data_IF_633264570751
#
_entry.id   IF_633264570751
#
_cell.length_a   1.000
_cell.length_b   1.000
_cell.length_c   1.000
_cell.angle_alpha   90.00
_cell.angle_beta   90.00
_cell.angle_gamma   90.00
#
_symmetry.space_group_name_H-M   'P 1'
#
loop_
_entity.id
_entity.type
_entity.pdbx_description
1 polymer ?
2 non-polymer ?
3 non-polymer ?
4 non-polymer ?
5 non-polymer ?
6 water ?
#
# COMPACT_ATOMS: atom_id res chain seq x y z
N UNK A 4 -14.97 -27.13 -7.18
CA UNK A 4 -16.19 -26.33 -7.12
C UNK A 4 -15.92 -24.83 -6.92
N UNK A 5 -16.94 -24.00 -7.18
CA UNK A 5 -16.89 -22.56 -7.03
C UNK A 5 -16.64 -22.11 -5.57
N UNK A 6 -16.28 -20.83 -5.38
CA UNK A 6 -16.00 -20.30 -4.06
C UNK A 6 -16.52 -18.89 -3.89
N UNK A 7 -17.07 -18.59 -2.72
CA UNK A 7 -17.43 -17.24 -2.31
C UNK A 7 -16.89 -16.99 -0.91
N UNK A 8 -16.66 -15.72 -0.58
CA UNK A 8 -16.09 -15.35 0.72
C UNK A 8 -17.04 -14.47 1.51
N UNK A 9 -16.96 -14.56 2.85
CA UNK A 9 -17.73 -13.70 3.75
C UNK A 9 -16.69 -13.02 4.62
N UNK A 10 -16.75 -11.70 4.74
CA UNK A 10 -15.79 -10.95 5.56
C UNK A 10 -16.52 -10.19 6.62
N UNK A 11 -16.16 -10.42 7.88
CA UNK A 11 -16.80 -9.76 9.02
C UNK A 11 -16.07 -8.48 9.27
N UNK A 12 -16.81 -7.34 9.22
CA UNK A 12 -16.18 -6.02 9.32
C UNK A 12 -17.06 -5.00 9.99
N UNK A 13 -18.05 -5.46 10.79
CA UNK A 13 -19.01 -4.60 11.48
C UNK A 13 -18.52 -3.97 12.79
N UNK A 14 -17.33 -4.34 13.26
CA UNK A 14 -16.75 -3.87 14.51
C UNK A 14 -16.51 -2.37 14.64
N UNK A 15 -16.79 -1.82 15.84
CA UNK A 15 -16.60 -0.40 16.13
C UNK A 15 -15.12 -0.04 16.23
N UNK A 16 -14.33 -0.93 16.86
CA UNK A 16 -12.91 -0.70 17.12
C UNK A 16 -12.70 0.42 18.11
N UNK A 17 -13.44 0.36 19.22
CA UNK A 17 -13.41 1.32 20.33
C UNK A 17 -11.98 1.62 20.82
N UNK A 18 -11.14 0.58 21.01
CA UNK A 18 -9.77 0.71 21.53
C UNK A 18 -8.79 1.38 20.55
N UNK A 19 -9.21 1.73 19.33
CA UNK A 19 -8.35 2.49 18.38
C UNK A 19 -8.48 3.99 18.71
N UNK A 20 -9.62 4.38 19.40
CA UNK A 20 -9.93 5.77 19.76
C UNK A 20 -9.94 6.69 18.54
N UNK A 21 -10.66 6.25 17.53
CA UNK A 21 -10.72 6.87 16.22
C UNK A 21 -12.15 7.15 15.76
N UNK A 22 -12.31 8.07 14.79
CA UNK A 22 -13.61 8.33 14.18
C UNK A 22 -13.84 7.32 13.07
N UNK A 23 -12.78 6.57 12.69
CA UNK A 23 -12.86 5.54 11.66
C UNK A 23 -13.35 4.25 12.26
N UNK A 24 -14.10 3.42 11.50
CA UNK A 24 -14.40 2.07 12.00
C UNK A 24 -13.12 1.23 11.93
N UNK A 25 -13.05 0.19 12.78
CA UNK A 25 -11.91 -0.71 12.98
C UNK A 25 -11.14 -1.16 11.72
N UNK A 26 -11.83 -1.62 10.67
CA UNK A 26 -11.20 -2.25 9.51
C UNK A 26 -10.59 -1.30 8.48
N UNK A 27 -10.88 0.01 8.58
CA UNK A 27 -10.38 1.01 7.64
C UNK A 27 -8.96 1.50 7.98
N UNK A 28 -8.47 1.24 9.22
CA UNK A 28 -7.10 1.59 9.59
C UNK A 28 -6.21 0.77 8.67
N UNK A 29 -5.17 1.40 8.18
CA UNK A 29 -4.32 0.80 7.17
C UNK A 29 -3.15 -0.03 7.67
N UNK A 30 -2.77 -1.00 6.82
CA UNK A 30 -1.57 -1.81 6.88
C UNK A 30 -0.91 -1.58 5.51
N UNK A 31 0.36 -1.12 5.51
CA UNK A 31 1.14 -0.85 4.29
C UNK A 31 0.39 0.03 3.30
N UNK A 32 -0.19 1.13 3.81
CA UNK A 32 -0.94 2.10 3.01
C UNK A 32 -2.29 1.64 2.48
N UNK A 33 -2.76 0.47 2.92
CA UNK A 33 -4.00 -0.14 2.46
C UNK A 33 -4.94 -0.49 3.66
N UNK A 34 -6.27 -0.19 3.63
CA UNK A 34 -7.14 -0.59 4.76
C UNK A 34 -7.06 -2.09 5.06
N UNK A 35 -7.12 -2.45 6.33
CA UNK A 35 -7.08 -3.86 6.76
C UNK A 35 -8.04 -4.76 5.94
N UNK A 36 -9.31 -4.31 5.80
CA UNK A 36 -10.35 -5.03 5.05
C UNK A 36 -10.00 -5.19 3.56
N UNK A 37 -9.28 -4.21 2.96
CA UNK A 37 -8.85 -4.25 1.56
C UNK A 37 -7.84 -5.39 1.32
N UNK A 38 -6.99 -5.68 2.33
CA UNK A 38 -6.06 -6.82 2.23
C UNK A 38 -6.86 -8.11 2.12
N UNK A 39 -7.94 -8.23 2.94
CA UNK A 39 -8.81 -9.40 3.01
C UNK A 39 -9.59 -9.58 1.68
N UNK A 40 -10.26 -8.49 1.22
CA UNK A 40 -10.98 -8.45 -0.07
C UNK A 40 -10.01 -8.87 -1.21
N UNK A 41 -8.75 -8.32 -1.23
CA UNK A 41 -7.79 -8.70 -2.27
C UNK A 41 -7.39 -10.14 -2.20
N UNK A 42 -7.14 -10.67 -0.96
CA UNK A 42 -6.83 -12.09 -0.77
C UNK A 42 -7.99 -12.95 -1.27
N UNK A 43 -9.23 -12.58 -0.91
CA UNK A 43 -10.44 -13.31 -1.33
C UNK A 43 -10.54 -13.32 -2.86
N UNK A 44 -10.23 -12.19 -3.50
CA UNK A 44 -10.21 -12.05 -4.97
C UNK A 44 -9.14 -12.95 -5.61
N UNK A 45 -7.93 -13.02 -5.03
CA UNK A 45 -6.87 -13.86 -5.59
C UNK A 45 -7.17 -15.38 -5.49
N UNK A 46 -8.06 -15.78 -4.56
CA UNK A 46 -8.52 -17.17 -4.41
C UNK A 46 -9.47 -17.56 -5.53
N UNK A 47 -10.21 -16.60 -6.07
CA UNK A 47 -11.16 -16.83 -7.14
C UNK A 47 -12.60 -16.76 -6.69
N UNK A 48 -12.88 -15.98 -5.63
CA UNK A 48 -14.24 -15.82 -5.11
C UNK A 48 -15.17 -15.15 -6.14
N UNK A 49 -16.34 -15.77 -6.41
CA UNK A 49 -17.36 -15.20 -7.29
C UNK A 49 -17.95 -13.99 -6.56
N UNK A 50 -18.32 -14.19 -5.28
CA UNK A 50 -18.85 -13.15 -4.42
C UNK A 50 -18.00 -12.97 -3.18
N UNK A 51 -18.00 -11.75 -2.68
CA UNK A 51 -17.32 -11.37 -1.46
C UNK A 51 -18.38 -10.61 -0.72
N UNK A 52 -18.94 -11.24 0.32
CA UNK A 52 -20.01 -10.63 1.11
C UNK A 52 -19.37 -9.89 2.25
N UNK A 53 -19.54 -8.57 2.24
CA UNK A 53 -18.93 -7.74 3.28
C UNK A 53 -19.97 -7.43 4.35
N UNK A 54 -19.78 -8.01 5.54
CA UNK A 54 -20.68 -7.74 6.65
C UNK A 54 -20.22 -6.45 7.31
N UNK A 55 -21.03 -5.41 7.23
CA UNK A 55 -20.69 -4.11 7.82
C UNK A 55 -21.80 -3.62 8.74
N UNK A 56 -21.44 -2.69 9.63
CA UNK A 56 -22.35 -2.14 10.61
C UNK A 56 -21.89 -0.76 11.04
N UNK A 57 -20.91 -0.72 11.97
CA UNK A 57 -20.31 0.53 12.50
C UNK A 57 -19.58 1.32 11.43
N UNK A 58 -19.86 2.62 11.41
CA UNK A 58 -19.26 3.56 10.47
C UNK A 58 -19.56 3.21 9.04
N UNK A 59 -20.83 2.90 8.77
CA UNK A 59 -21.34 2.51 7.47
C UNK A 59 -21.01 3.48 6.37
N UNK A 60 -21.29 4.77 6.59
CA UNK A 60 -21.01 5.85 5.62
C UNK A 60 -19.54 5.89 5.23
N UNK A 61 -18.66 5.86 6.25
CA UNK A 61 -17.21 5.87 6.04
C UNK A 61 -16.74 4.63 5.30
N UNK A 62 -17.35 3.45 5.59
CA UNK A 62 -16.99 2.20 4.91
C UNK A 62 -17.28 2.33 3.39
N UNK A 63 -18.48 2.84 3.06
CA UNK A 63 -18.96 3.04 1.68
C UNK A 63 -18.14 4.06 0.87
N UNK A 64 -17.66 5.13 1.50
CA UNK A 64 -16.85 6.14 0.79
C UNK A 64 -15.42 5.65 0.57
N UNK A 65 -14.83 4.98 1.58
CA UNK A 65 -13.47 4.49 1.49
C UNK A 65 -13.33 3.22 0.64
N UNK A 66 -14.44 2.46 0.47
CA UNK A 66 -14.40 1.20 -0.29
C UNK A 66 -15.39 1.18 -1.43
N UNK A 67 -15.75 2.40 -1.93
CA UNK A 67 -16.70 2.61 -3.04
C UNK A 67 -16.44 1.76 -4.28
N UNK A 68 -15.17 1.55 -4.64
CA UNK A 68 -14.81 0.83 -5.85
C UNK A 68 -14.61 -0.69 -5.68
N UNK A 69 -14.80 -1.23 -4.46
CA UNK A 69 -14.63 -2.66 -4.21
C UNK A 69 -15.78 -3.51 -4.76
N UNK A 70 -15.45 -4.63 -5.42
CA UNK A 70 -16.44 -5.56 -5.96
C UNK A 70 -16.92 -6.50 -4.84
N UNK A 71 -17.75 -5.96 -3.96
CA UNK A 71 -18.29 -6.71 -2.81
C UNK A 71 -19.81 -6.56 -2.74
N UNK A 72 -20.45 -7.48 -2.04
CA UNK A 72 -21.87 -7.38 -1.74
C UNK A 72 -21.96 -6.80 -0.32
N UNK A 73 -22.48 -5.56 -0.21
CA UNK A 73 -22.66 -4.80 1.02
C UNK A 73 -23.81 -5.37 1.84
N UNK A 74 -23.48 -6.03 2.96
CA UNK A 74 -24.49 -6.67 3.83
C UNK A 74 -24.50 -5.96 5.18
N UNK A 75 -25.55 -5.18 5.45
CA UNK A 75 -25.68 -4.47 6.72
C UNK A 75 -26.24 -5.38 7.84
N UNK A 76 -25.50 -5.43 8.97
CA UNK A 76 -25.92 -6.14 10.17
C UNK A 76 -26.23 -5.01 11.15
N UNK A 77 -27.53 -4.74 11.42
CA UNK A 77 -27.93 -3.62 12.30
C UNK A 77 -27.56 -3.81 13.78
N UNK A 78 -27.41 -5.06 14.20
CA UNK A 78 -27.06 -5.37 15.59
C UNK A 78 -26.06 -6.50 15.66
N UNK A 79 -25.04 -6.33 16.51
CA UNK A 79 -24.00 -7.35 16.66
C UNK A 79 -24.45 -8.45 17.62
N UNK A 80 -25.22 -9.39 17.08
CA UNK A 80 -25.78 -10.51 17.83
C UNK A 80 -24.84 -11.73 17.89
N UNK A 81 -23.68 -11.62 17.25
CA UNK A 81 -22.67 -12.66 17.23
C UNK A 81 -22.21 -12.97 15.82
N UNK A 82 -21.01 -13.58 15.70
CA UNK A 82 -20.37 -13.98 14.44
C UNK A 82 -21.23 -14.91 13.58
N UNK A 83 -22.08 -15.77 14.19
CA UNK A 83 -22.94 -16.66 13.39
C UNK A 83 -24.10 -15.86 12.79
N UNK A 84 -24.65 -14.92 13.58
CA UNK A 84 -25.70 -14.01 13.15
C UNK A 84 -25.19 -13.17 11.94
N UNK A 85 -23.91 -12.70 12.00
CA UNK A 85 -23.26 -11.92 10.94
C UNK A 85 -23.16 -12.74 9.64
N UNK A 86 -22.64 -13.99 9.70
CA UNK A 86 -22.55 -14.87 8.52
C UNK A 86 -23.95 -15.16 7.95
N UNK A 87 -24.93 -15.43 8.82
CA UNK A 87 -26.30 -15.70 8.40
C UNK A 87 -26.95 -14.54 7.60
N UNK A 88 -26.46 -13.29 7.80
CA UNK A 88 -26.97 -12.14 7.05
C UNK A 88 -26.70 -12.31 5.54
N UNK A 89 -25.58 -12.99 5.20
CA UNK A 89 -25.13 -13.23 3.80
C UNK A 89 -25.56 -14.57 3.25
N UNK A 90 -25.94 -15.53 4.13
CA UNK A 90 -26.36 -16.89 3.81
C UNK A 90 -27.45 -16.99 2.73
N UNK A 91 -28.49 -16.12 2.65
CA UNK A 91 -29.43 -16.25 1.50
C UNK A 91 -28.75 -16.11 0.11
N UNK A 92 -27.55 -15.54 0.05
CA UNK A 92 -26.81 -15.36 -1.22
C UNK A 92 -25.78 -16.46 -1.48
N UNK A 93 -25.67 -17.46 -0.55
CA UNK A 93 -24.73 -18.57 -0.71
C UNK A 93 -25.28 -19.57 -1.71
N UNK A 94 -24.45 -20.00 -2.66
CA UNK A 94 -24.89 -21.05 -3.58
C UNK A 94 -24.72 -22.37 -2.83
N UNK A 95 -25.73 -23.26 -2.89
CA UNK A 95 -25.68 -24.55 -2.19
C UNK A 95 -24.43 -25.35 -2.56
N UNK A 96 -24.04 -25.38 -3.84
CA UNK A 96 -22.90 -26.18 -4.31
C UNK A 96 -21.60 -25.39 -4.49
N UNK A 97 -21.46 -24.28 -3.75
CA UNK A 97 -20.24 -23.50 -3.77
C UNK A 97 -19.62 -23.51 -2.37
N UNK A 98 -18.30 -23.39 -2.29
CA UNK A 98 -17.60 -23.30 -1.02
C UNK A 98 -17.62 -21.87 -0.52
N UNK A 99 -17.73 -21.69 0.80
CA UNK A 99 -17.75 -20.40 1.48
C UNK A 99 -16.64 -20.35 2.51
N UNK A 100 -15.76 -19.35 2.40
CA UNK A 100 -14.66 -19.13 3.36
C UNK A 100 -15.01 -17.92 4.24
N UNK A 101 -14.88 -18.06 5.57
CA UNK A 101 -15.21 -16.98 6.53
C UNK A 101 -13.95 -16.31 6.97
N UNK A 102 -13.86 -14.99 6.74
CA UNK A 102 -12.69 -14.18 7.02
C UNK A 102 -13.07 -12.98 7.87
N UNK A 103 -12.09 -12.33 8.49
CA UNK A 103 -12.28 -11.21 9.42
C UNK A 103 -11.51 -9.99 8.94
N UNK A 104 -12.23 -8.88 8.79
CA UNK A 104 -11.69 -7.62 8.29
C UNK A 104 -10.54 -7.05 9.10
N UNK A 105 -10.46 -7.45 10.41
CA UNK A 105 -9.44 -6.98 11.36
C UNK A 105 -8.33 -8.00 11.61
N UNK A 106 -8.27 -9.08 10.79
CA UNK A 106 -7.20 -10.08 10.83
C UNK A 106 -6.77 -10.05 9.37
N UNK A 107 -5.95 -9.06 8.97
CA UNK A 107 -5.72 -8.85 7.53
C UNK A 107 -4.60 -9.61 6.86
N UNK A 108 -3.71 -10.26 7.62
CA UNK A 108 -2.53 -10.85 7.00
C UNK A 108 -2.70 -12.29 6.54
N UNK A 109 -3.94 -12.79 6.54
CA UNK A 109 -4.25 -14.15 6.10
C UNK A 109 -3.80 -14.37 4.63
N UNK A 110 -3.02 -15.40 4.36
CA UNK A 110 -2.51 -15.59 2.99
C UNK A 110 -3.39 -16.49 2.12
N UNK A 111 -3.27 -16.28 0.80
CA UNK A 111 -3.95 -17.01 -0.26
C UNK A 111 -3.51 -18.47 -0.20
N UNK A 112 -2.23 -18.71 0.09
CA UNK A 112 -1.62 -20.04 0.19
C UNK A 112 -2.17 -20.86 1.36
N UNK A 113 -2.39 -20.21 2.52
CA UNK A 113 -2.98 -20.85 3.71
C UNK A 113 -4.46 -21.22 3.45
N UNK A 114 -5.20 -20.28 2.85
CA UNK A 114 -6.61 -20.44 2.50
C UNK A 114 -6.82 -21.50 1.43
N UNK A 115 -5.85 -21.64 0.48
CA UNK A 115 -5.89 -22.68 -0.56
C UNK A 115 -5.74 -24.06 0.04
N UNK A 116 -4.84 -24.19 1.03
CA UNK A 116 -4.58 -25.43 1.79
C UNK A 116 -5.82 -25.74 2.64
N UNK A 117 -6.50 -24.69 3.17
CA UNK A 117 -7.72 -24.86 3.97
C UNK A 117 -8.86 -25.39 3.11
N UNK A 118 -9.08 -24.79 1.92
CA UNK A 118 -10.14 -25.19 0.99
C UNK A 118 -9.93 -26.62 0.51
N UNK A 119 -8.67 -26.94 0.17
CA UNK A 119 -8.25 -28.26 -0.33
C UNK A 119 -8.58 -29.38 0.66
N UNK A 120 -8.34 -29.14 1.96
CA UNK A 120 -8.55 -30.13 3.03
C UNK A 120 -10.02 -30.31 3.46
N UNK A 121 -10.92 -29.43 2.99
CA UNK A 121 -12.34 -29.50 3.34
C UNK A 121 -13.01 -30.79 2.85
N UNK A 122 -13.50 -31.64 3.80
CA UNK A 122 -14.20 -32.88 3.37
C UNK A 122 -15.62 -32.56 2.92
N UNK A 123 -16.13 -33.33 1.93
CA UNK A 123 -17.47 -33.14 1.38
C UNK A 123 -18.54 -33.17 2.48
N UNK A 124 -19.38 -32.12 2.52
CA UNK A 124 -20.46 -31.88 3.50
C UNK A 124 -19.94 -31.57 4.90
N UNK A 125 -18.62 -31.40 5.01
CA UNK A 125 -17.95 -31.07 6.27
C UNK A 125 -17.35 -29.69 6.34
N UNK A 126 -16.47 -29.48 7.35
CA UNK A 126 -15.83 -28.19 7.59
C UNK A 126 -14.33 -28.38 7.60
N UNK A 127 -13.61 -27.34 7.10
CA UNK A 127 -12.17 -27.21 7.20
C UNK A 127 -11.99 -26.01 8.12
N UNK A 128 -11.42 -26.28 9.29
CA UNK A 128 -11.20 -25.30 10.31
C UNK A 128 -9.74 -24.92 10.34
N UNK A 129 -9.46 -23.60 10.31
CA UNK A 129 -8.11 -23.07 10.39
C UNK A 129 -7.71 -22.99 11.84
N UNK A 130 -6.59 -23.62 12.18
CA UNK A 130 -6.08 -23.62 13.55
C UNK A 130 -4.66 -23.06 13.59
N UNK A 131 -4.14 -22.86 14.81
CA UNK A 131 -2.81 -22.32 15.03
C UNK A 131 -2.27 -22.79 16.40
N UNK A 132 -0.94 -22.98 16.51
CA UNK A 132 -0.32 -23.34 17.78
C UNK A 132 0.19 -22.09 18.47
N UNK A 133 -0.12 -21.95 19.74
CA UNK A 133 0.34 -20.83 20.57
C UNK A 133 1.19 -21.36 21.71
N UNK A 134 2.27 -20.65 22.05
CA UNK A 134 3.16 -21.01 23.17
C UNK A 134 2.38 -20.86 24.46
N UNK A 135 1.55 -19.81 24.52
CA UNK A 135 0.63 -19.52 25.61
C UNK A 135 -0.79 -19.44 24.98
N UNK A 136 -1.54 -20.58 25.00
CA UNK A 136 -2.89 -20.59 24.38
C UNK A 136 -4.01 -20.09 25.30
N UNK A 137 -3.65 -19.51 26.47
CA UNK A 137 -4.56 -18.99 27.49
C UNK A 137 -5.59 -18.05 26.89
N UNK A 138 -6.86 -18.35 27.17
CA UNK A 138 -8.01 -17.57 26.68
C UNK A 138 -8.64 -18.06 25.38
N UNK A 139 -7.94 -18.93 24.63
CA UNK A 139 -8.41 -19.41 23.33
C UNK A 139 -9.03 -20.79 23.38
N UNK A 140 -9.93 -21.06 22.42
CA UNK A 140 -10.62 -22.33 22.30
C UNK A 140 -9.70 -23.43 21.83
N UNK A 141 -9.45 -24.45 22.72
CA UNK A 141 -8.55 -25.57 22.44
C UNK A 141 -9.19 -26.54 21.49
N UNK A 142 -8.39 -27.01 20.52
CA UNK A 142 -8.82 -27.97 19.49
C UNK A 142 -8.66 -29.35 20.06
N UNK A 143 -9.75 -30.13 20.04
CA UNK A 143 -9.77 -31.52 20.48
C UNK A 143 -9.93 -32.38 19.24
N UNK A 144 -8.91 -33.20 18.94
CA UNK A 144 -8.92 -34.12 17.82
C UNK A 144 -9.19 -35.55 18.34
N UNK A 145 -10.06 -36.29 17.64
CA UNK A 145 -10.38 -37.71 17.92
C UNK A 145 -10.56 -38.36 16.56
N UNK A 146 -9.67 -39.34 16.26
CA UNK A 146 -9.56 -40.06 14.98
C UNK A 146 -9.16 -39.10 13.83
N UNK A 147 -8.33 -38.10 14.16
CA UNK A 147 -7.80 -37.10 13.22
C UNK A 147 -8.68 -35.88 13.03
N UNK A 148 -10.00 -36.02 13.32
CA UNK A 148 -11.05 -35.00 13.16
C UNK A 148 -11.37 -34.20 14.43
N UNK A 149 -11.70 -32.90 14.26
CA UNK A 149 -12.05 -31.95 15.32
C UNK A 149 -13.43 -32.30 15.88
N UNK A 150 -13.46 -32.73 17.13
CA UNK A 150 -14.69 -33.13 17.82
C UNK A 150 -15.23 -32.02 18.70
N UNK A 151 -14.35 -31.09 19.13
CA UNK A 151 -14.76 -29.98 19.97
C UNK A 151 -13.74 -28.85 20.04
N UNK A 152 -14.25 -27.65 20.28
CA UNK A 152 -13.46 -26.45 20.52
C UNK A 152 -13.84 -26.19 21.96
N UNK A 153 -12.89 -26.42 22.86
CA UNK A 153 -13.12 -26.29 24.30
C UNK A 153 -12.62 -24.94 24.77
N UNK A 154 -13.54 -24.12 25.27
CA UNK A 154 -13.26 -22.78 25.76
C UNK A 154 -12.45 -22.81 27.06
N UNK A 155 -11.62 -21.77 27.27
CA UNK A 155 -10.75 -21.59 28.43
C UNK A 155 -11.43 -21.90 29.75
N UNK A 156 -12.62 -21.32 29.99
CA UNK A 156 -13.39 -21.50 31.23
C UNK A 156 -13.87 -22.94 31.49
N UNK A 157 -14.01 -23.76 30.43
CA UNK A 157 -14.49 -25.14 30.50
C UNK A 157 -13.41 -26.22 30.52
N UNK A 158 -12.23 -25.94 29.94
CA UNK A 158 -11.14 -26.91 29.81
C UNK A 158 -10.62 -27.51 31.13
N UNK A 159 -10.30 -28.82 31.12
CA UNK A 159 -9.70 -29.50 32.26
C UNK A 159 -8.17 -29.26 32.20
N UNK A 160 -7.46 -29.56 33.29
CA UNK A 160 -6.00 -29.40 33.45
C UNK A 160 -5.17 -29.87 32.24
N UNK A 161 -5.53 -31.05 31.68
CA UNK A 161 -4.90 -31.69 30.52
C UNK A 161 -5.21 -30.90 29.22
N UNK A 162 -6.49 -30.46 29.07
CA UNK A 162 -6.93 -29.68 27.92
C UNK A 162 -6.32 -28.29 27.90
N UNK A 163 -6.06 -27.70 29.08
CA UNK A 163 -5.44 -26.37 29.22
C UNK A 163 -4.03 -26.34 28.60
N UNK A 164 -3.34 -27.50 28.57
CA UNK A 164 -2.00 -27.66 28.00
C UNK A 164 -2.00 -27.85 26.47
N UNK A 165 -3.19 -28.00 25.85
CA UNK A 165 -3.32 -28.10 24.38
C UNK A 165 -2.92 -26.73 23.82
N UNK A 166 -1.98 -26.72 22.86
CA UNK A 166 -1.45 -25.49 22.24
C UNK A 166 -2.19 -25.10 20.95
N UNK A 167 -2.83 -26.09 20.28
CA UNK A 167 -3.61 -25.89 19.07
C UNK A 167 -4.93 -25.20 19.40
N UNK A 168 -5.17 -24.02 18.81
CA UNK A 168 -6.36 -23.24 19.08
C UNK A 168 -7.11 -22.85 17.81
N UNK A 169 -8.39 -22.51 17.99
CA UNK A 169 -9.31 -22.04 16.96
C UNK A 169 -8.97 -20.58 16.59
N UNK A 170 -9.03 -20.28 15.27
CA UNK A 170 -8.78 -18.94 14.67
C UNK A 170 -10.09 -18.26 14.22
N UNK A 171 -11.16 -19.04 14.07
CA UNK A 171 -12.45 -18.55 13.58
C UNK A 171 -12.61 -18.71 12.08
N UNK A 172 -11.49 -18.90 11.36
CA UNK A 172 -11.46 -19.04 9.91
C UNK A 172 -11.86 -20.46 9.57
N UNK A 173 -12.84 -20.59 8.67
CA UNK A 173 -13.38 -21.88 8.28
C UNK A 173 -13.97 -21.87 6.89
N UNK A 174 -14.11 -23.07 6.28
CA UNK A 174 -14.68 -23.31 4.95
C UNK A 174 -15.71 -24.44 5.04
N UNK A 175 -16.85 -24.24 4.40
CA UNK A 175 -17.89 -25.25 4.24
C UNK A 175 -18.71 -24.86 3.01
N UNK A 176 -19.53 -25.78 2.51
CA UNK A 176 -20.39 -25.46 1.37
C UNK A 176 -21.56 -24.60 1.86
N UNK A 177 -22.18 -23.88 0.93
CA UNK A 177 -23.29 -22.97 1.20
C UNK A 177 -24.50 -23.60 1.86
N UNK A 178 -24.91 -24.81 1.40
CA UNK A 178 -26.07 -25.52 1.95
C UNK A 178 -25.84 -25.92 3.39
N UNK A 179 -24.61 -26.32 3.75
CA UNK A 179 -24.25 -26.69 5.13
C UNK A 179 -24.26 -25.46 6.01
N UNK A 180 -23.82 -24.29 5.50
CA UNK A 180 -23.87 -23.04 6.27
C UNK A 180 -25.32 -22.66 6.57
N UNK A 181 -26.20 -22.68 5.54
CA UNK A 181 -27.62 -22.34 5.68
C UNK A 181 -28.29 -23.19 6.75
N UNK A 182 -28.05 -24.51 6.68
CA UNK A 182 -28.58 -25.51 7.59
C UNK A 182 -28.08 -25.29 9.01
N UNK A 183 -26.75 -25.23 9.22
CA UNK A 183 -26.21 -25.12 10.56
C UNK A 183 -26.44 -23.76 11.23
N UNK A 184 -26.31 -22.62 10.49
CA UNK A 184 -26.52 -21.29 11.07
C UNK A 184 -27.91 -21.11 11.65
N UNK A 185 -28.94 -21.71 11.03
CA UNK A 185 -30.34 -21.69 11.50
C UNK A 185 -30.51 -22.43 12.83
N UNK A 186 -29.52 -23.29 13.18
CA UNK A 186 -29.52 -24.12 14.38
C UNK A 186 -28.64 -23.57 15.50
N UNK A 187 -27.90 -22.48 15.29
CA UNK A 187 -27.04 -21.87 16.33
C UNK A 187 -27.91 -21.10 17.35
N UNK A 188 -27.67 -21.35 18.64
CA UNK A 188 -28.36 -20.70 19.74
C UNK A 188 -27.46 -19.69 20.43
N UNK A 189 -28.00 -18.93 21.40
CA UNK A 189 -27.20 -17.93 22.12
C UNK A 189 -27.16 -18.21 23.64
N UNK A 190 -27.37 -19.49 24.02
CA UNK A 190 -27.36 -19.85 25.43
C UNK A 190 -25.94 -19.98 25.97
N UNK A 191 -25.36 -18.84 26.35
CA UNK A 191 -24.00 -18.74 26.91
C UNK A 191 -23.90 -17.42 27.68
N UNK A 192 -22.81 -17.19 28.42
CA UNK A 192 -22.60 -15.98 29.23
C UNK A 192 -22.76 -14.65 28.47
N UNK A 193 -22.41 -14.61 27.18
CA UNK A 193 -22.47 -13.39 26.36
C UNK A 193 -23.81 -13.21 25.62
N UNK A 194 -24.62 -14.27 25.57
CA UNK A 194 -25.91 -14.22 24.88
C UNK A 194 -25.75 -13.96 23.39
N UNK A 195 -24.69 -14.54 22.80
CA UNK A 195 -24.36 -14.35 21.40
C UNK A 195 -24.44 -15.64 20.59
N UNK A 196 -24.73 -15.51 19.27
CA UNK A 196 -24.75 -16.63 18.34
C UNK A 196 -23.35 -16.76 17.74
N UNK A 197 -22.56 -17.69 18.28
CA UNK A 197 -21.18 -17.94 17.88
C UNK A 197 -21.08 -18.88 16.70
N UNK A 198 -20.30 -18.47 15.68
CA UNK A 198 -19.98 -19.28 14.50
C UNK A 198 -19.21 -20.55 14.93
N UNK A 199 -18.52 -20.49 16.12
CA UNK A 199 -17.76 -21.59 16.74
C UNK A 199 -18.64 -22.85 16.89
N UNK A 200 -19.92 -22.65 17.24
CA UNK A 200 -20.92 -23.71 17.47
C UNK A 200 -21.19 -24.62 16.28
N UNK A 201 -20.77 -24.21 15.07
CA UNK A 201 -20.93 -24.97 13.84
C UNK A 201 -20.10 -26.26 13.86
N UNK A 202 -19.00 -26.30 14.67
CA UNK A 202 -18.17 -27.49 14.82
C UNK A 202 -18.96 -28.56 15.57
N UNK A 203 -19.61 -28.19 16.70
CA UNK A 203 -20.45 -29.10 17.46
C UNK A 203 -21.64 -29.57 16.60
N UNK A 204 -22.22 -28.65 15.78
CA UNK A 204 -23.35 -28.97 14.91
C UNK A 204 -22.96 -29.91 13.80
N UNK A 205 -21.73 -29.76 13.29
CA UNK A 205 -21.24 -30.63 12.21
C UNK A 205 -21.12 -32.05 12.74
N UNK A 206 -20.50 -32.22 13.92
CA UNK A 206 -20.34 -33.52 14.62
C UNK A 206 -21.66 -34.15 14.92
N UNK A 207 -22.68 -33.35 15.35
CA UNK A 207 -24.05 -33.82 15.60
C UNK A 207 -24.65 -34.48 14.36
N UNK A 208 -24.30 -33.98 13.16
CA UNK A 208 -24.80 -34.45 11.86
C UNK A 208 -23.92 -35.54 11.25
N UNK A 209 -22.89 -35.96 12.00
CA UNK A 209 -21.89 -36.95 11.60
C UNK A 209 -21.14 -36.48 10.34
N UNK A 210 -20.87 -35.17 10.31
CA UNK A 210 -20.10 -34.52 9.26
C UNK A 210 -18.75 -34.26 9.86
N UNK A 211 -17.74 -34.37 9.02
CA UNK A 211 -16.34 -34.31 9.40
C UNK A 211 -15.78 -32.89 9.46
N UNK A 212 -15.07 -32.59 10.55
CA UNK A 212 -14.41 -31.31 10.77
C UNK A 212 -12.90 -31.63 10.77
N UNK A 213 -12.20 -31.09 9.80
CA UNK A 213 -10.77 -31.28 9.59
C UNK A 213 -10.03 -29.97 9.95
N UNK A 214 -8.95 -30.08 10.78
CA UNK A 214 -8.11 -28.96 11.19
C UNK A 214 -6.97 -28.74 10.20
N UNK A 215 -6.68 -27.46 9.88
CA UNK A 215 -5.57 -27.07 9.00
C UNK A 215 -4.75 -26.04 9.79
N UNK A 216 -3.49 -26.34 10.05
CA UNK A 216 -2.66 -25.40 10.80
C UNK A 216 -2.11 -24.29 9.92
N UNK A 217 -2.20 -23.04 10.38
CA UNK A 217 -1.67 -21.88 9.66
C UNK A 217 -0.11 -21.89 9.68
N UNK A 218 0.52 -21.25 8.69
CA UNK A 218 1.99 -21.16 8.61
C UNK A 218 2.54 -20.34 9.83
N UNK A 219 2.05 -19.10 10.01
CA UNK A 219 2.45 -18.19 11.07
C UNK A 219 1.26 -17.74 11.90
N UNK A 220 1.50 -17.42 13.18
CA UNK A 220 0.47 -16.90 14.12
C UNK A 220 -0.01 -15.53 13.64
N UNK A 221 0.92 -14.74 13.09
CA UNK A 221 0.66 -13.37 12.63
C UNK A 221 -0.36 -13.29 11.50
N UNK A 222 -0.55 -14.38 10.73
CA UNK A 222 -1.52 -14.49 9.65
C UNK A 222 -2.94 -14.44 10.18
N UNK A 223 -3.16 -14.96 11.41
CA UNK A 223 -4.49 -15.03 11.98
C UNK A 223 -4.69 -13.99 13.09
N UNK A 224 -3.63 -13.22 13.39
CA UNK A 224 -3.69 -12.18 14.44
C UNK A 224 -4.58 -11.01 14.06
N UNK A 225 -5.45 -10.63 14.98
CA UNK A 225 -6.33 -9.49 14.82
C UNK A 225 -5.74 -8.26 15.48
N UNK A 226 -6.15 -7.08 15.04
CA UNK A 226 -5.67 -5.84 15.64
C UNK A 226 -6.86 -5.16 16.33
N UNK A 227 -6.79 -5.01 17.66
CA UNK A 227 -7.83 -4.35 18.47
C UNK A 227 -7.47 -2.92 18.86
N UNK A 228 -6.19 -2.57 18.69
CA UNK A 228 -5.67 -1.24 19.01
C UNK A 228 -4.52 -0.89 18.04
N UNK A 229 -4.01 0.33 18.11
CA UNK A 229 -2.94 0.78 17.22
C UNK A 229 -1.58 0.13 17.51
N UNK A 230 -1.36 -0.35 18.77
CA UNK A 230 -0.14 -1.05 19.17
C UNK A 230 -0.08 -2.41 18.45
N UNK A 231 -1.20 -3.13 18.44
CA UNK A 231 -1.30 -4.43 17.76
C UNK A 231 -1.21 -4.26 16.25
N UNK A 232 -1.82 -3.19 15.73
CA UNK A 232 -1.78 -2.79 14.33
C UNK A 232 -0.30 -2.57 13.92
N UNK A 233 0.47 -1.82 14.75
CA UNK A 233 1.90 -1.57 14.50
C UNK A 233 2.70 -2.88 14.45
N UNK A 234 2.35 -3.87 15.31
CA UNK A 234 3.04 -5.18 15.31
C UNK A 234 2.75 -5.93 13.99
N UNK A 235 1.50 -5.85 13.51
CA UNK A 235 1.10 -6.46 12.22
C UNK A 235 1.88 -5.81 11.07
N UNK A 236 2.03 -4.46 11.11
CA UNK A 236 2.75 -3.65 10.12
C UNK A 236 4.23 -4.08 10.04
N UNK A 237 4.90 -4.19 11.21
CA UNK A 237 6.30 -4.63 11.23
C UNK A 237 6.48 -6.04 10.66
N UNK A 238 5.63 -6.98 11.10
CA UNK A 238 5.64 -8.34 10.57
C UNK A 238 5.46 -8.34 9.02
N UNK A 239 4.45 -7.58 8.51
CA UNK A 239 4.16 -7.46 7.08
C UNK A 239 5.33 -6.87 6.31
N UNK A 240 5.89 -5.77 6.84
CA UNK A 240 7.05 -5.13 6.21
C UNK A 240 8.25 -6.05 6.16
N UNK A 241 8.57 -6.74 7.29
CA UNK A 241 9.68 -7.69 7.31
C UNK A 241 9.47 -8.82 6.29
N UNK A 242 8.21 -9.25 6.10
CA UNK A 242 7.85 -10.32 5.16
C UNK A 242 8.08 -9.88 3.72
N UNK A 243 7.68 -8.63 3.38
CA UNK A 243 7.86 -8.06 2.04
C UNK A 243 9.34 -7.90 1.71
N UNK A 244 10.13 -7.35 2.65
CA UNK A 244 11.57 -7.11 2.52
C UNK A 244 12.34 -8.42 2.33
N UNK A 245 12.01 -9.47 3.09
CA UNK A 245 12.63 -10.79 2.96
C UNK A 245 12.39 -11.38 1.56
N UNK A 246 11.15 -11.26 1.03
CA UNK A 246 10.80 -11.76 -0.31
C UNK A 246 11.64 -11.01 -1.35
N UNK A 247 11.81 -9.69 -1.15
CA UNK A 247 12.58 -8.87 -2.05
C UNK A 247 14.05 -9.25 -2.01
N UNK A 248 14.61 -9.39 -0.81
CA UNK A 248 15.99 -9.81 -0.61
C UNK A 248 16.26 -11.17 -1.28
N UNK A 249 15.31 -12.13 -1.14
CA UNK A 249 15.46 -13.45 -1.76
C UNK A 249 15.27 -13.39 -3.30
N UNK A 250 14.60 -12.33 -3.79
CA UNK A 250 14.44 -12.08 -5.23
C UNK A 250 15.70 -11.40 -5.82
N UNK A 251 16.61 -10.93 -4.98
CA UNK A 251 17.86 -10.31 -5.43
C UNK A 251 17.91 -8.79 -5.30
N UNK A 252 17.04 -8.20 -4.46
CA UNK A 252 17.08 -6.74 -4.25
C UNK A 252 18.00 -6.51 -3.06
N UNK A 253 19.08 -5.70 -3.22
CA UNK A 253 19.96 -5.40 -2.09
C UNK A 253 19.31 -4.35 -1.19
N UNK A 254 18.61 -4.78 -0.14
CA UNK A 254 18.00 -3.85 0.81
C UNK A 254 18.97 -3.82 1.97
N UNK A 255 19.69 -2.72 2.13
CA UNK A 255 20.76 -2.55 3.15
C UNK A 255 20.30 -2.93 4.57
N UNK A 256 19.07 -2.54 4.93
CA UNK A 256 18.48 -2.87 6.23
C UNK A 256 17.00 -3.11 6.01
N UNK A 257 16.58 -4.41 6.05
CA UNK A 257 15.15 -4.72 5.89
C UNK A 257 14.29 -4.15 7.02
N UNK A 258 14.87 -3.84 8.20
CA UNK A 258 14.13 -3.25 9.33
C UNK A 258 13.84 -1.73 9.10
N UNK A 259 14.49 -1.11 8.07
CA UNK A 259 14.29 0.29 7.73
C UNK A 259 13.94 0.42 6.28
N UNK A 260 12.93 -0.34 5.86
CA UNK A 260 12.43 -0.37 4.49
C UNK A 260 10.94 -0.49 4.55
N UNK A 261 10.22 0.27 3.73
CA UNK A 261 8.74 0.22 3.72
C UNK A 261 8.21 0.20 2.30
N UNK A 262 7.41 -0.83 1.98
CA UNK A 262 6.69 -1.02 0.72
C UNK A 262 5.22 -0.89 1.06
N UNK A 263 4.57 0.11 0.47
CA UNK A 263 3.15 0.40 0.68
C UNK A 263 2.49 0.41 -0.69
N UNK A 264 2.50 -0.75 -1.34
CA UNK A 264 1.96 -0.95 -2.69
C UNK A 264 2.67 -2.09 -3.39
N UNK A 265 3.10 -1.88 -4.64
CA UNK A 265 3.80 -2.90 -5.41
C UNK A 265 5.15 -2.43 -5.94
N UNK A 266 6.10 -3.36 -5.94
CA UNK A 266 7.41 -3.11 -6.45
C UNK A 266 7.72 -4.09 -7.55
N UNK A 267 8.08 -3.56 -8.70
CA UNK A 267 8.55 -4.30 -9.87
C UNK A 267 10.04 -3.96 -9.96
N UNK A 268 10.92 -4.96 -10.04
CA UNK A 268 12.35 -4.64 -10.04
C UNK A 268 13.19 -5.42 -11.05
N UNK A 269 14.31 -4.84 -11.46
CA UNK A 269 15.27 -5.53 -12.29
C UNK A 269 16.29 -6.23 -11.40
N UNK A 270 17.47 -6.53 -11.96
CA UNK A 270 18.54 -7.17 -11.22
C UNK A 270 19.51 -6.11 -10.68
N UNK A 271 20.24 -6.46 -9.62
CA UNK A 271 21.26 -5.64 -8.98
C UNK A 271 20.74 -4.26 -8.50
N UNK A 272 19.50 -4.20 -8.03
CA UNK A 272 18.90 -2.99 -7.45
C UNK A 272 19.42 -2.81 -6.00
N UNK A 273 19.85 -1.61 -5.64
CA UNK A 273 20.37 -1.31 -4.28
C UNK A 273 19.53 -0.28 -3.60
N UNK A 274 18.96 -0.63 -2.44
CA UNK A 274 18.08 0.26 -1.68
C UNK A 274 18.69 0.53 -0.31
N UNK A 275 19.09 1.80 -0.05
CA UNK A 275 19.72 2.17 1.21
C UNK A 275 18.66 2.31 2.30
N UNK A 276 19.08 2.57 3.53
CA UNK A 276 18.22 2.60 4.71
C UNK A 276 17.23 3.77 4.67
N UNK A 277 16.03 3.56 5.24
CA UNK A 277 14.96 4.56 5.38
C UNK A 277 14.39 4.99 4.06
N UNK A 278 14.14 4.04 3.16
CA UNK A 278 13.53 4.33 1.88
C UNK A 278 12.04 3.88 1.98
N UNK A 279 11.12 4.68 1.41
CA UNK A 279 9.68 4.35 1.41
C UNK A 279 9.24 4.26 -0.04
N UNK A 280 8.64 3.12 -0.42
CA UNK A 280 8.11 2.82 -1.75
C UNK A 280 6.58 2.82 -1.64
N UNK A 281 5.87 3.74 -2.33
CA UNK A 281 4.38 3.87 -2.28
C UNK A 281 3.74 3.73 -3.64
N UNK A 282 2.49 3.24 -3.68
CA UNK A 282 1.75 3.02 -4.92
C UNK A 282 2.39 1.98 -5.82
N UNK A 283 2.39 2.22 -7.15
CA UNK A 283 3.00 1.30 -8.11
C UNK A 283 4.35 1.83 -8.55
N UNK A 284 5.42 1.16 -8.13
CA UNK A 284 6.78 1.59 -8.45
C UNK A 284 7.50 0.52 -9.28
N UNK A 285 8.19 0.97 -10.33
CA UNK A 285 8.95 0.08 -11.20
C UNK A 285 10.37 0.59 -11.27
N UNK A 286 11.33 -0.29 -10.91
CA UNK A 286 12.75 0.02 -10.97
C UNK A 286 13.40 -0.87 -12.02
N UNK A 287 14.19 -0.29 -12.91
CA UNK A 287 14.95 -1.05 -13.89
C UNK A 287 16.14 -1.74 -13.25
N UNK A 288 17.05 -2.28 -14.08
CA UNK A 288 18.27 -2.95 -13.61
C UNK A 288 19.27 -1.95 -13.04
N UNK A 289 19.98 -2.35 -11.96
CA UNK A 289 21.07 -1.58 -11.31
C UNK A 289 20.66 -0.18 -10.83
N UNK A 290 19.38 0.01 -10.49
CA UNK A 290 18.92 1.25 -9.90
C UNK A 290 19.50 1.30 -8.47
N UNK A 291 20.04 2.46 -8.05
CA UNK A 291 20.56 2.66 -6.70
C UNK A 291 19.72 3.75 -6.04
N UNK A 292 19.19 3.48 -4.85
CA UNK A 292 18.37 4.44 -4.10
C UNK A 292 19.10 4.75 -2.81
N UNK A 293 19.47 6.02 -2.63
CA UNK A 293 20.16 6.55 -1.47
C UNK A 293 19.25 6.67 -0.28
N UNK A 294 19.84 6.89 0.89
CA UNK A 294 19.08 6.97 2.13
C UNK A 294 17.99 8.04 2.13
N UNK A 295 16.87 7.77 2.77
CA UNK A 295 15.81 8.75 2.94
C UNK A 295 14.90 9.08 1.77
N UNK A 296 14.97 8.33 0.68
CA UNK A 296 14.12 8.63 -0.46
C UNK A 296 12.70 8.14 -0.31
N UNK A 297 11.75 8.83 -0.99
CA UNK A 297 10.33 8.46 -0.99
C UNK A 297 9.94 8.42 -2.46
N UNK A 298 9.55 7.22 -2.94
CA UNK A 298 9.16 7.01 -4.33
C UNK A 298 7.72 6.60 -4.35
N UNK A 299 6.84 7.43 -4.96
CA UNK A 299 5.41 7.13 -5.03
C UNK A 299 4.94 7.15 -6.45
N UNK A 300 4.45 6.00 -6.96
CA UNK A 300 3.95 5.91 -8.34
C UNK A 300 4.96 6.41 -9.37
N UNK A 301 6.15 5.81 -9.34
CA UNK A 301 7.23 6.21 -10.24
C UNK A 301 7.66 5.08 -11.15
N UNK A 302 8.27 5.40 -12.27
CA UNK A 302 8.89 4.48 -13.21
C UNK A 302 10.34 4.98 -13.36
N UNK A 303 11.31 4.13 -12.99
CA UNK A 303 12.73 4.45 -13.00
C UNK A 303 13.44 3.50 -13.96
N UNK A 304 14.07 4.04 -14.99
CA UNK A 304 14.77 3.24 -15.98
C UNK A 304 16.05 2.63 -15.45
N UNK A 305 16.71 1.78 -16.25
CA UNK A 305 17.98 1.13 -15.89
C UNK A 305 19.07 2.14 -15.54
N UNK A 306 19.96 1.78 -14.58
CA UNK A 306 21.16 2.53 -14.24
C UNK A 306 20.96 3.92 -13.69
N UNK A 307 19.78 4.20 -13.11
CA UNK A 307 19.51 5.49 -12.49
C UNK A 307 20.03 5.44 -11.04
N UNK A 308 20.62 6.53 -10.60
CA UNK A 308 21.01 6.67 -9.22
C UNK A 308 20.19 7.82 -8.63
N UNK A 309 19.52 7.53 -7.52
CA UNK A 309 18.75 8.51 -6.76
C UNK A 309 19.54 8.72 -5.47
N UNK A 310 20.13 9.89 -5.34
CA UNK A 310 20.99 10.29 -4.22
C UNK A 310 20.14 10.66 -3.01
N UNK A 311 20.71 10.68 -1.78
CA UNK A 311 19.88 10.86 -0.58
C UNK A 311 18.82 11.98 -0.55
N UNK A 312 17.77 11.73 0.23
CA UNK A 312 16.68 12.67 0.53
C UNK A 312 16.00 13.27 -0.71
N UNK A 313 15.65 12.41 -1.66
CA UNK A 313 14.91 12.81 -2.85
C UNK A 313 13.48 12.31 -2.73
N UNK A 314 12.50 13.13 -3.11
CA UNK A 314 11.06 12.79 -3.01
C UNK A 314 10.50 12.90 -4.42
N UNK A 315 10.00 11.76 -4.96
CA UNK A 315 9.46 11.61 -6.30
C UNK A 315 8.05 11.08 -6.23
N UNK A 316 7.15 11.64 -7.04
CA UNK A 316 5.74 11.23 -7.14
C UNK A 316 5.20 11.39 -8.56
N UNK A 317 4.41 10.39 -9.07
CA UNK A 317 3.79 10.41 -10.40
C UNK A 317 4.76 10.95 -11.44
N UNK A 318 5.96 10.37 -11.46
CA UNK A 318 7.04 10.77 -12.34
C UNK A 318 7.66 9.60 -13.11
N UNK A 319 8.34 9.91 -14.20
CA UNK A 319 9.05 8.95 -15.05
C UNK A 319 10.49 9.44 -15.18
N UNK A 320 11.46 8.52 -14.99
CA UNK A 320 12.89 8.82 -15.07
C UNK A 320 13.56 7.86 -16.04
N UNK A 321 14.19 8.41 -17.07
CA UNK A 321 14.88 7.66 -18.10
C UNK A 321 16.21 7.06 -17.65
N UNK A 322 16.70 6.09 -18.40
CA UNK A 322 17.93 5.38 -18.07
C UNK A 322 19.15 6.30 -17.91
N UNK A 323 20.03 5.95 -16.96
CA UNK A 323 21.28 6.64 -16.65
C UNK A 323 21.10 8.08 -16.13
N UNK A 324 19.86 8.47 -15.75
CA UNK A 324 19.61 9.79 -15.18
C UNK A 324 20.21 9.82 -13.78
N UNK A 325 20.51 11.01 -13.28
CA UNK A 325 21.12 11.18 -11.95
C UNK A 325 20.24 12.15 -11.19
N UNK A 326 19.65 11.68 -10.07
CA UNK A 326 18.75 12.51 -9.27
C UNK A 326 19.23 12.71 -7.86
N UNK A 327 19.11 13.94 -7.35
CA UNK A 327 19.43 14.24 -5.96
C UNK A 327 20.87 14.62 -5.72
N UNK A 328 21.25 14.78 -4.45
CA UNK A 328 20.40 14.63 -3.25
C UNK A 328 19.45 15.83 -3.15
N UNK A 329 18.42 15.74 -2.29
CA UNK A 329 17.48 16.85 -2.06
C UNK A 329 16.70 17.30 -3.30
N UNK A 330 16.40 16.37 -4.23
CA UNK A 330 15.60 16.69 -5.40
C UNK A 330 14.12 16.43 -5.09
N UNK A 331 13.23 17.20 -5.74
CA UNK A 331 11.79 17.03 -5.59
C UNK A 331 11.16 16.84 -6.97
N UNK A 332 10.62 15.63 -7.24
CA UNK A 332 9.88 15.42 -8.49
C UNK A 332 8.42 15.36 -8.12
N UNK A 333 7.65 16.33 -8.62
CA UNK A 333 6.21 16.42 -8.36
C UNK A 333 5.43 15.78 -9.52
N UNK A 334 4.10 15.49 -9.38
CA UNK A 334 3.35 14.86 -10.50
C UNK A 334 3.56 15.48 -11.88
N UNK A 335 3.76 14.61 -12.88
CA UNK A 335 3.96 14.97 -14.28
C UNK A 335 5.41 15.22 -14.67
N UNK A 336 6.37 15.03 -13.75
CA UNK A 336 7.80 15.20 -14.05
C UNK A 336 8.27 14.05 -14.91
N UNK A 337 8.76 14.35 -16.12
CA UNK A 337 9.25 13.33 -17.05
C UNK A 337 10.69 13.63 -17.46
N UNK A 338 11.61 12.87 -16.87
CA UNK A 338 13.01 13.07 -17.16
C UNK A 338 13.43 12.05 -18.19
N UNK A 339 14.00 12.53 -19.31
CA UNK A 339 14.46 11.63 -20.36
C UNK A 339 15.76 10.97 -19.89
N UNK A 340 16.34 10.09 -20.72
CA UNK A 340 17.61 9.45 -20.43
C UNK A 340 18.76 10.46 -20.22
N UNK A 341 19.73 10.07 -19.42
CA UNK A 341 20.98 10.80 -19.13
C UNK A 341 20.79 12.25 -18.64
N UNK A 342 19.67 12.53 -17.96
CA UNK A 342 19.37 13.86 -17.40
C UNK A 342 20.03 14.04 -16.02
N UNK A 343 20.03 15.27 -15.49
CA UNK A 343 20.64 15.55 -14.19
C UNK A 343 19.78 16.52 -13.41
N UNK A 344 19.31 16.09 -12.23
CA UNK A 344 18.49 16.92 -11.32
C UNK A 344 19.22 16.90 -9.96
N UNK A 345 19.60 18.09 -9.50
CA UNK A 345 20.41 18.30 -8.30
C UNK A 345 19.69 18.80 -7.08
N UNK A 346 20.46 19.25 -6.09
CA UNK A 346 19.92 19.65 -4.79
C UNK A 346 19.07 20.90 -4.83
N UNK A 347 17.97 20.89 -4.06
CA UNK A 347 17.08 22.04 -3.92
C UNK A 347 16.44 22.43 -5.26
N UNK A 348 16.13 21.43 -6.06
CA UNK A 348 15.49 21.56 -7.35
C UNK A 348 14.13 20.91 -7.26
N UNK A 349 13.13 21.63 -7.78
CA UNK A 349 11.75 21.18 -7.83
C UNK A 349 11.28 21.15 -9.27
N UNK A 350 10.83 19.98 -9.74
CA UNK A 350 10.30 19.81 -11.08
C UNK A 350 8.82 19.40 -10.93
N UNK A 351 7.92 20.16 -11.57
CA UNK A 351 6.49 19.87 -11.53
C UNK A 351 5.88 19.92 -12.94
N UNK A 352 5.17 18.84 -13.34
CA UNK A 352 4.46 18.76 -14.62
C UNK A 352 5.26 19.35 -15.79
N UNK A 353 6.47 18.83 -15.97
CA UNK A 353 7.39 19.28 -16.99
C UNK A 353 8.10 18.09 -17.62
N UNK A 354 8.50 18.25 -18.88
CA UNK A 354 9.29 17.26 -19.59
C UNK A 354 10.70 17.85 -19.70
N UNK A 355 11.72 17.01 -19.47
CA UNK A 355 13.14 17.42 -19.50
C UNK A 355 13.85 16.47 -20.47
N UNK A 356 14.32 17.00 -21.59
CA UNK A 356 14.97 16.25 -22.65
C UNK A 356 16.33 15.68 -22.34
N UNK A 357 16.73 14.68 -23.14
CA UNK A 357 17.97 13.90 -22.98
C UNK A 357 19.21 14.75 -22.75
N UNK A 358 19.98 14.39 -21.73
CA UNK A 358 21.23 15.08 -21.39
C UNK A 358 21.12 16.42 -20.69
N UNK A 359 19.89 16.94 -20.52
CA UNK A 359 19.68 18.24 -19.88
C UNK A 359 19.98 18.22 -18.38
N UNK A 360 20.49 19.33 -17.86
CA UNK A 360 20.86 19.43 -16.46
C UNK A 360 20.19 20.59 -15.76
N UNK A 361 19.62 20.31 -14.56
CA UNK A 361 18.93 21.26 -13.69
C UNK A 361 19.49 20.91 -12.32
N UNK A 362 20.69 21.41 -12.03
CA UNK A 362 21.44 20.99 -10.87
C UNK A 362 21.35 21.80 -9.58
N UNK A 363 20.73 22.99 -9.57
CA UNK A 363 20.69 23.79 -8.31
C UNK A 363 19.60 24.81 -8.18
N UNK A 364 19.00 24.85 -6.98
CA UNK A 364 18.12 25.90 -6.46
C UNK A 364 17.16 26.46 -7.49
N UNK A 365 16.41 25.57 -8.12
CA UNK A 365 15.57 25.90 -9.26
C UNK A 365 14.16 25.36 -9.14
N UNK A 366 13.20 26.08 -9.73
CA UNK A 366 11.84 25.62 -9.84
C UNK A 366 11.49 25.57 -11.30
N UNK A 367 11.10 24.37 -11.78
CA UNK A 367 10.64 24.16 -13.16
C UNK A 367 9.23 23.59 -13.11
N UNK A 368 8.26 24.38 -13.54
CA UNK A 368 6.84 24.00 -13.54
C UNK A 368 6.14 24.25 -14.84
N UNK A 369 5.29 23.30 -15.29
CA UNK A 369 4.51 23.40 -16.54
C UNK A 369 5.39 23.82 -17.69
N UNK A 370 6.53 23.12 -17.84
CA UNK A 370 7.51 23.42 -18.85
C UNK A 370 7.85 22.24 -19.73
N UNK A 371 8.36 22.53 -20.94
CA UNK A 371 8.87 21.53 -21.83
C UNK A 371 10.31 21.94 -22.13
N UNK A 372 11.28 21.14 -21.70
CA UNK A 372 12.70 21.44 -21.91
C UNK A 372 13.24 20.41 -22.86
N UNK A 373 13.92 20.86 -23.90
CA UNK A 373 14.49 19.97 -24.90
C UNK A 373 15.74 19.26 -24.41
N UNK A 374 16.46 18.67 -25.36
CA UNK A 374 17.67 17.92 -25.08
C UNK A 374 18.91 18.82 -24.94
N UNK A 375 19.89 18.38 -24.13
CA UNK A 375 21.19 19.02 -23.90
C UNK A 375 21.12 20.50 -23.50
N UNK A 376 20.13 20.82 -22.64
CA UNK A 376 20.01 22.16 -22.08
C UNK A 376 20.76 22.28 -20.77
N UNK A 377 21.19 23.50 -20.45
CA UNK A 377 21.86 23.80 -19.20
C UNK A 377 21.00 24.82 -18.47
N UNK A 378 20.24 24.38 -17.45
CA UNK A 378 19.37 25.25 -16.62
C UNK A 378 20.15 25.67 -15.39
N UNK A 379 20.69 26.88 -15.42
CA UNK A 379 21.54 27.42 -14.34
C UNK A 379 20.86 27.49 -12.99
N UNK A 380 21.67 27.56 -11.93
CA UNK A 380 21.25 27.69 -10.54
C UNK A 380 20.34 28.92 -10.37
N UNK A 381 19.30 28.80 -9.55
CA UNK A 381 18.40 29.92 -9.27
C UNK A 381 17.38 30.26 -10.35
N UNK A 382 17.32 29.45 -11.43
CA UNK A 382 16.37 29.70 -12.54
C UNK A 382 14.97 29.35 -12.04
N UNK A 383 13.97 30.16 -12.38
CA UNK A 383 12.60 29.93 -11.93
C UNK A 383 11.68 30.17 -13.12
N UNK A 384 10.73 29.26 -13.33
CA UNK A 384 9.69 29.43 -14.33
C UNK A 384 8.54 30.03 -13.51
N UNK A 385 7.95 31.15 -13.94
CA UNK A 385 6.83 31.76 -13.24
C UNK A 385 5.74 32.25 -14.18
N UNK A 386 4.69 32.79 -13.60
CA UNK A 386 3.51 33.34 -14.26
C UNK A 386 3.24 34.77 -13.80
N UNK A 387 2.41 35.49 -14.59
CA UNK A 387 1.89 36.82 -14.26
C UNK A 387 0.78 36.61 -13.22
N UNK A 388 0.41 37.69 -12.50
CA UNK A 388 -0.67 37.62 -11.52
C UNK A 388 -2.01 37.48 -12.28
N UNK A 389 -2.86 36.58 -11.82
CA UNK A 389 -4.15 36.29 -12.43
C UNK A 389 -4.09 35.24 -13.53
N UNK A 390 -2.86 34.78 -13.87
CA UNK A 390 -2.59 33.76 -14.88
C UNK A 390 -3.10 32.39 -14.43
N UNK A 391 -3.23 31.48 -15.39
CA UNK A 391 -3.73 30.13 -15.14
C UNK A 391 -2.67 29.08 -15.52
N UNK A 392 -1.44 29.20 -14.96
CA UNK A 392 -0.30 28.29 -15.21
C UNK A 392 -0.15 28.10 -16.74
N UNK A 393 0.50 29.07 -17.41
CA UNK A 393 0.49 29.16 -18.86
C UNK A 393 1.55 28.42 -19.72
N UNK A 394 2.57 27.76 -19.14
CA UNK A 394 3.58 26.96 -19.89
C UNK A 394 4.79 27.71 -20.48
N UNK A 395 5.97 27.13 -20.23
CA UNK A 395 7.30 27.56 -20.69
C UNK A 395 7.81 26.51 -21.68
N UNK A 396 8.19 26.94 -22.90
CA UNK A 396 8.72 26.02 -23.90
C UNK A 396 10.19 26.33 -24.19
N UNK A 397 11.08 25.40 -23.84
CA UNK A 397 12.52 25.52 -24.09
C UNK A 397 12.90 24.44 -25.12
N UNK A 398 13.51 24.85 -26.22
CA UNK A 398 13.97 23.94 -27.27
C UNK A 398 15.22 23.18 -26.90
N UNK A 399 15.98 22.73 -27.90
CA UNK A 399 17.22 21.96 -27.70
C UNK A 399 18.44 22.86 -27.58
N UNK A 400 19.45 22.40 -26.81
CA UNK A 400 20.75 23.08 -26.67
C UNK A 400 20.64 24.54 -26.20
N UNK A 401 19.73 24.79 -25.25
CA UNK A 401 19.58 26.13 -24.70
C UNK A 401 20.42 26.30 -23.42
N UNK A 402 21.12 27.43 -23.29
CA UNK A 402 21.84 27.78 -22.07
C UNK A 402 20.95 28.82 -21.34
N UNK A 403 20.55 28.55 -20.09
CA UNK A 403 19.77 29.52 -19.31
C UNK A 403 20.65 29.91 -18.12
N UNK A 404 21.16 31.13 -18.13
CA UNK A 404 22.04 31.67 -17.10
C UNK A 404 21.41 31.69 -15.73
N UNK A 405 22.26 31.59 -14.72
CA UNK A 405 21.87 31.54 -13.32
C UNK A 405 20.99 32.73 -12.91
N UNK A 406 19.97 32.44 -12.11
CA UNK A 406 19.01 33.42 -11.56
C UNK A 406 18.16 34.12 -12.64
N UNK A 407 17.73 33.38 -13.66
CA UNK A 407 16.86 33.95 -14.70
C UNK A 407 15.41 33.63 -14.37
N UNK A 408 14.49 34.55 -14.71
CA UNK A 408 13.08 34.27 -14.51
C UNK A 408 12.47 34.07 -15.87
N UNK A 409 11.80 32.92 -16.06
CA UNK A 409 11.12 32.61 -17.32
C UNK A 409 9.66 32.86 -17.04
N UNK A 410 9.12 33.89 -17.67
CA UNK A 410 7.74 34.32 -17.42
C UNK A 410 6.83 33.75 -18.49
N UNK A 411 6.07 32.71 -18.09
CA UNK A 411 5.10 32.04 -18.95
C UNK A 411 3.92 32.95 -19.23
N UNK A 412 3.26 32.83 -20.41
CA UNK A 412 3.59 31.96 -21.56
C UNK A 412 4.80 32.50 -22.34
N UNK A 413 5.78 31.64 -22.69
CA UNK A 413 7.00 32.06 -23.41
C UNK A 413 7.68 30.86 -24.03
N UNK A 414 8.34 31.08 -25.17
CA UNK A 414 9.10 30.06 -25.91
C UNK A 414 10.53 30.51 -26.06
N UNK A 415 11.47 29.58 -25.93
CA UNK A 415 12.91 29.82 -26.14
C UNK A 415 13.34 28.75 -27.12
N UNK A 416 13.61 29.14 -28.37
CA UNK A 416 13.96 28.24 -29.47
C UNK A 416 15.36 27.61 -29.34
N UNK A 417 15.62 26.57 -30.18
CA UNK A 417 16.91 25.85 -30.22
C UNK A 417 18.15 26.74 -30.23
N UNK A 418 19.15 26.33 -29.49
CA UNK A 418 20.45 27.01 -29.46
C UNK A 418 20.52 28.40 -28.85
N UNK A 419 19.41 28.88 -28.27
CA UNK A 419 19.39 30.20 -27.64
C UNK A 419 20.28 30.26 -26.39
N UNK A 420 20.74 31.43 -26.02
CA UNK A 420 21.61 31.63 -24.86
C UNK A 420 21.07 32.78 -24.07
N UNK A 421 20.85 32.54 -22.78
CA UNK A 421 20.35 33.56 -21.90
C UNK A 421 21.38 33.83 -20.83
N UNK A 422 21.77 35.08 -20.70
CA UNK A 422 22.70 35.55 -19.67
C UNK A 422 22.10 35.52 -18.27
N UNK A 423 22.95 35.49 -17.26
CA UNK A 423 22.54 35.46 -15.86
C UNK A 423 21.72 36.69 -15.45
N UNK A 424 20.79 36.47 -14.51
CA UNK A 424 19.96 37.53 -13.93
C UNK A 424 18.99 38.21 -14.88
N UNK A 425 18.52 37.49 -15.88
CA UNK A 425 17.60 38.00 -16.90
C UNK A 425 16.10 37.78 -16.55
N UNK A 426 15.22 38.65 -17.04
CA UNK A 426 13.76 38.47 -16.93
C UNK A 426 13.25 38.23 -18.36
N UNK A 427 12.85 36.98 -18.67
CA UNK A 427 12.38 36.62 -20.01
C UNK A 427 10.87 36.63 -20.01
N UNK A 428 10.28 37.56 -20.78
CA UNK A 428 8.85 37.72 -20.95
C UNK A 428 8.48 37.57 -22.43
N UNK A 429 9.44 37.76 -23.33
CA UNK A 429 9.17 37.64 -24.77
C UNK A 429 9.94 36.48 -25.37
N UNK A 430 9.35 35.82 -26.37
CA UNK A 430 9.91 34.67 -27.10
C UNK A 430 11.31 34.88 -27.57
N UNK A 431 12.16 33.85 -27.44
CA UNK A 431 13.55 33.95 -27.83
C UNK A 431 13.78 33.10 -29.10
N UNK A 432 14.35 33.72 -30.13
CA UNK A 432 14.58 33.07 -31.41
C UNK A 432 15.69 32.05 -31.42
N UNK A 433 15.72 31.23 -32.50
CA UNK A 433 16.76 30.21 -32.67
C UNK A 433 18.10 30.90 -32.74
N UNK A 434 19.01 30.52 -31.84
CA UNK A 434 20.37 31.09 -31.73
C UNK A 434 20.37 32.56 -31.28
N UNK A 435 19.32 33.01 -30.59
CA UNK A 435 19.32 34.38 -30.09
C UNK A 435 20.05 34.45 -28.73
N UNK A 436 20.97 35.41 -28.59
CA UNK A 436 21.67 35.66 -27.34
C UNK A 436 20.95 36.83 -26.66
N UNK A 437 20.50 36.62 -25.42
CA UNK A 437 19.79 37.62 -24.63
C UNK A 437 20.58 37.83 -23.35
N UNK A 438 21.08 39.04 -23.18
CA UNK A 438 21.84 39.39 -21.98
C UNK A 438 21.26 40.68 -21.37
N UNK A 439 21.29 40.80 -20.03
CA UNK A 439 20.78 41.99 -19.34
C UNK A 439 21.84 43.11 -19.38
N UNK A 440 21.40 44.33 -19.73
CA UNK A 440 22.28 45.50 -19.67
C UNK A 440 22.11 46.01 -18.22
N UNK A 441 23.18 46.00 -17.42
CA UNK A 441 23.02 46.45 -16.03
C UNK A 441 23.56 47.86 -15.83
N UNK A 442 22.90 48.59 -14.93
CA UNK A 442 23.33 49.91 -14.52
C UNK A 442 23.76 49.77 -13.07
N UNK A 443 24.99 50.23 -12.77
CA UNK A 443 25.51 50.15 -11.42
C UNK A 443 26.16 51.41 -10.91
N UNK A 444 25.97 51.70 -9.62
CA UNK A 444 26.64 52.82 -8.97
C UNK A 444 27.85 52.26 -8.22
N UNK A 445 29.03 52.78 -8.51
CA UNK A 445 30.27 52.38 -7.88
C UNK A 445 30.79 53.54 -7.03
N UNK A 446 30.99 53.29 -5.73
CA UNK A 446 31.45 54.30 -4.76
C UNK A 446 32.77 53.83 -4.17
N UNK A 447 33.85 54.57 -4.41
CA UNK A 447 35.17 54.20 -3.93
C UNK A 447 35.35 54.63 -2.48
N UNK A 448 36.26 53.94 -1.78
CA UNK A 448 36.56 54.23 -0.37
C UNK A 448 35.35 54.17 0.53
N UNK A 449 34.48 53.17 0.32
CA UNK A 449 33.31 52.97 1.14
C UNK A 449 33.74 52.08 2.30
N UNK A 450 33.88 52.70 3.48
CA UNK A 450 34.29 52.02 4.69
C UNK A 450 33.06 51.38 5.36
N UNK A 451 33.05 50.03 5.41
CA UNK A 451 31.96 49.22 5.99
C UNK A 451 31.79 49.54 7.48
N UNK A 452 30.54 49.47 8.03
CA UNK A 452 30.36 49.80 9.45
C UNK A 452 30.83 48.65 10.36
N UNK A 453 32.16 48.48 10.45
CA UNK A 453 32.87 47.44 11.21
C UNK A 453 34.17 48.01 11.80
#
# INVERSE_FOLDING_TARGET
MTKKALSAVILAAGKGTRMYSDLPKVLHTIAGKPMVKHVIDTAHQLGSENIHLIYGHGGDLMRTHLANEQVNWVLQTEQLGTAHAVQQAAPFFKDNENIVVLYGDAPLITKETLEKLIEAKPENGIALLTVNLDNPTGYGRIIRENGNVVAIVEQKDANAEQLNIKEVNTGVMVSDGASFKKWLARVGNNNAQGEYYLTDLIALANQDNCQVVAVQATDVMEVEGANNRLQLAALERYFQNKQASKLLLEGVMIYDPARFDLRGTLEHGKDVEIDVNVIIEGNVKLGDRVKIGTGCVLKNVVIGNDVEIKPYSVLEDSIVGEKAAIGPFSRLRPGAELAAETHVGNFVEIKKSTVGKGSKVNHLTYVGDSEIGSNCNIGAGVITCNYDGANKFKTIIGDDVFVGSDTQLVAPVKVANGATIGAGTTITRDVGENELVITRVAQRHIQGWQRPIKKK
#
